data_IF_105638441813
#
_entry.id   IF_105638441813
#
_cell.length_a   1.000
_cell.length_b   1.000
_cell.length_c   1.000
_cell.angle_alpha   90.00
_cell.angle_beta   90.00
_cell.angle_gamma   90.00
#
_symmetry.space_group_name_H-M   'P 1'
#
loop_
_entity.id
_entity.type
_entity.pdbx_description
1 polymer ?
#
# COMPACT_ATOMS: atom_id res chain seq x y z
N UNK A 1 -34.78 -37.30 -28.92
CA UNK A 1 -34.06 -38.09 -30.27
C UNK A 1 -32.89 -36.93 -30.07
N UNK A 2 -31.60 -36.87 -29.27
CA UNK A 2 -30.42 -37.76 -29.57
C UNK A 2 -30.22 -37.38 -30.87
N UNK A 3 -28.96 -36.74 -30.88
CA UNK A 3 -27.25 -37.22 -30.55
C UNK A 3 -26.28 -36.84 -32.07
N UNK A 4 -25.61 -35.73 -32.42
CA UNK A 4 -24.23 -35.92 -32.08
C UNK A 4 -23.14 -36.45 -32.92
N UNK A 5 -22.50 -35.74 -33.51
CA UNK A 5 -21.14 -35.93 -34.31
C UNK A 5 -20.82 -34.72 -34.55
N UNK A 6 -19.75 -34.16 -33.75
CA UNK A 6 -18.25 -34.45 -33.25
C UNK A 6 -17.71 -34.71 -34.43
N UNK A 7 -16.62 -33.95 -34.41
CA UNK A 7 -15.44 -34.03 -34.59
C UNK A 7 -15.09 -33.23 -36.21
N UNK A 8 -14.75 -32.68 -36.61
CA UNK A 8 -13.31 -32.01 -36.46
C UNK A 8 -12.63 -30.76 -36.22
N UNK A 9 -11.32 -30.49 -35.92
CA UNK A 9 -10.68 -29.49 -35.58
C UNK A 9 -10.89 -28.27 -34.68
N UNK A 10 -11.09 -28.50 -33.21
CA UNK A 10 -9.83 -28.45 -32.61
C UNK A 10 -8.56 -27.28 -32.49
N UNK A 11 -8.37 -27.22 -31.25
CA UNK A 11 -7.28 -26.64 -30.52
C UNK A 11 -6.47 -25.34 -31.05
N UNK A 12 -7.05 -24.32 -30.21
CA UNK A 12 -6.23 -22.83 -29.95
C UNK A 12 -6.50 -22.45 -29.10
N UNK A 13 -7.83 -22.12 -28.40
CA UNK A 13 -8.19 -21.51 -27.59
C UNK A 13 -9.15 -22.16 -26.13
N UNK A 14 -8.31 -23.06 -25.88
CA UNK A 14 -8.68 -23.82 -24.60
C UNK A 14 -7.77 -24.33 -23.33
N UNK A 15 -5.96 -23.98 -23.96
CA UNK A 15 -5.10 -24.73 -22.93
C UNK A 15 -4.20 -23.64 -21.92
N UNK A 16 -5.18 -22.30 -21.65
CA UNK A 16 -4.24 -21.43 -20.82
C UNK A 16 -4.87 -21.38 -19.58
N UNK A 17 -6.44 -21.61 -19.58
CA UNK A 17 -7.23 -21.07 -18.55
C UNK A 17 -7.42 -22.69 -17.51
N UNK A 18 -6.88 -23.53 -17.93
CA UNK A 18 -6.69 -24.48 -16.82
C UNK A 18 -6.11 -24.49 -15.57
N UNK A 19 -4.54 -24.43 -15.95
CA UNK A 19 -3.46 -24.40 -15.39
C UNK A 19 -3.43 -23.22 -14.50
N UNK A 20 -4.12 -21.75 -14.81
CA UNK A 20 -3.93 -20.56 -14.08
C UNK A 20 -4.84 -20.76 -13.20
N UNK A 21 -6.54 -21.34 -13.41
CA UNK A 21 -7.09 -21.70 -12.40
C UNK A 21 -7.17 -22.40 -11.18
N UNK A 22 -6.24 -23.43 -11.66
CA UNK A 22 -5.74 -24.17 -10.48
C UNK A 22 -4.25 -23.54 -9.35
N UNK A 23 -3.46 -22.99 -10.06
CA UNK A 23 -2.31 -22.03 -9.69
C UNK A 23 -2.93 -21.19 -8.29
N UNK A 24 -4.12 -20.22 -9.27
CA UNK A 24 -5.01 -19.46 -8.00
C UNK A 24 -5.81 -19.65 -7.15
N UNK A 25 -6.63 -21.30 -7.54
CA UNK A 25 -6.90 -21.51 -6.72
C UNK A 25 -6.33 -22.64 -5.46
N UNK A 26 -4.96 -22.90 -5.77
CA UNK A 26 -4.26 -24.06 -4.73
C UNK A 26 -3.43 -22.42 -3.95
N UNK A 27 -3.47 -21.49 -4.54
CA UNK A 27 -2.33 -20.78 -3.85
C UNK A 27 -4.03 -19.72 -2.72
N UNK A 28 -4.97 -19.97 -3.29
CA UNK A 28 -6.02 -19.07 -2.24
C UNK A 28 -6.30 -19.72 -1.68
N UNK A 29 -6.63 -21.57 -2.12
CA UNK A 29 -6.40 -22.65 -1.03
C UNK A 29 -5.59 -22.34 0.03
N UNK A 30 -4.43 -22.83 -0.14
CA UNK A 30 -3.51 -22.54 0.83
C UNK A 30 -3.51 -21.21 1.67
N UNK A 31 -3.95 -20.25 0.91
CA UNK A 31 -3.86 -19.25 2.19
C UNK A 31 -4.98 -19.03 2.67
N UNK A 32 -6.07 -19.58 2.24
CA UNK A 32 -7.26 -19.51 3.08
C UNK A 32 -6.90 -20.86 4.07
N UNK A 33 -6.47 -21.91 3.77
CA UNK A 33 -5.96 -23.16 5.41
C UNK A 33 -5.08 -21.84 5.90
N UNK A 34 -4.14 -21.00 5.70
CA UNK A 34 -2.98 -20.44 6.46
C UNK A 34 -3.86 -19.61 7.39
N UNK A 35 -4.50 -18.82 7.14
CA UNK A 35 -5.27 -18.06 8.17
C UNK A 35 -7.03 -18.52 8.79
N UNK A 36 -8.03 -19.05 7.70
CA UNK A 36 -9.05 -19.71 8.19
C UNK A 36 -9.01 -20.73 9.58
N UNK A 37 -8.46 -21.64 9.21
CA UNK A 37 -7.78 -22.61 9.95
C UNK A 37 -7.50 -22.04 11.59
N UNK A 38 -6.54 -21.65 11.36
CA UNK A 38 -6.35 -19.98 13.03
C UNK A 38 -7.47 -19.82 13.26
N UNK A 39 -8.32 -18.86 12.22
CA UNK A 39 -9.17 -17.61 12.88
C UNK A 39 -10.44 -18.72 13.78
N UNK A 40 -10.72 -20.04 13.37
CA UNK A 40 -11.79 -20.96 13.63
C UNK A 40 -11.12 -21.86 14.88
N UNK A 41 -10.30 -21.68 14.96
CA UNK A 41 -9.62 -22.10 16.44
C UNK A 41 -9.48 -21.19 17.13
N UNK A 42 -9.06 -19.73 17.14
CA UNK A 42 -9.24 -18.84 17.99
C UNK A 42 -10.97 -18.66 17.96
N UNK A 43 -11.91 -18.41 17.54
CA UNK A 43 -13.08 -18.35 17.78
C UNK A 43 -13.50 -19.36 18.50
N UNK A 44 -13.42 -20.88 18.73
CA UNK A 44 -13.58 -21.88 19.35
C UNK A 44 -12.72 -21.56 20.95
N UNK A 45 -11.36 -21.08 20.70
CA UNK A 45 -10.88 -21.28 22.40
C UNK A 45 -12.01 -19.91 23.06
N UNK A 46 -12.70 -18.70 21.99
CA UNK A 46 -13.45 -17.53 22.67
C UNK A 46 -14.47 -18.40 23.11
N UNK A 47 -15.18 -19.23 22.29
CA UNK A 47 -16.54 -19.88 23.18
C UNK A 47 -16.07 -20.52 24.86
N UNK A 48 -14.66 -20.97 24.86
CA UNK A 48 -14.18 -21.75 26.17
C UNK A 48 -14.22 -20.47 26.65
N UNK A 49 -13.33 -19.43 26.20
CA UNK A 49 -12.58 -18.55 26.85
C UNK A 49 -13.28 -17.20 26.49
N UNK A 50 -14.05 -16.69 26.99
CA UNK A 50 -14.06 -15.28 25.60
C UNK A 50 -13.33 -14.49 26.61
N UNK A 51 -12.89 -14.18 27.13
CA UNK A 51 -11.76 -12.81 27.65
C UNK A 51 -10.57 -13.47 27.92
N UNK A 52 -9.93 -14.16 27.22
CA UNK A 52 -8.86 -14.18 27.56
C UNK A 52 -7.72 -13.20 26.43
N UNK A 53 -7.02 -11.95 26.85
CA UNK A 53 -6.13 -11.42 25.86
C UNK A 53 -5.59 -11.74 24.88
N UNK A 54 -4.60 -12.77 25.11
CA UNK A 54 -3.81 -13.40 24.53
C UNK A 54 -4.57 -13.82 23.05
N UNK A 55 -5.84 -14.59 22.98
CA UNK A 55 -6.68 -15.02 22.25
C UNK A 55 -7.23 -13.84 21.44
N UNK A 56 -7.45 -12.98 21.97
CA UNK A 56 -8.41 -11.99 21.55
C UNK A 56 -7.32 -11.36 20.41
N UNK A 57 -5.85 -10.75 20.93
CA UNK A 57 -4.99 -10.79 19.78
C UNK A 57 -4.90 -11.08 18.92
N UNK A 58 -4.58 -12.61 18.73
CA UNK A 58 -4.33 -13.33 17.80
C UNK A 58 -5.23 -13.82 16.89
N UNK A 59 -6.83 -13.49 17.46
CA UNK A 59 -7.61 -13.38 16.63
C UNK A 59 -7.49 -11.97 16.03
N UNK A 60 -7.86 -11.22 16.43
CA UNK A 60 -7.89 -9.51 15.44
C UNK A 60 -6.45 -9.53 14.63
N UNK A 61 -5.14 -10.14 14.72
CA UNK A 61 -4.20 -10.26 14.33
C UNK A 61 -4.59 -11.03 12.67
N UNK A 62 -4.63 -12.22 13.25
CA UNK A 62 -5.94 -13.50 11.85
C UNK A 62 -6.65 -12.96 11.05
N UNK A 63 -7.56 -12.02 11.62
CA UNK A 63 -8.72 -10.93 10.87
C UNK A 63 -7.88 -9.75 9.87
N UNK A 64 -6.78 -9.44 10.75
CA UNK A 64 -6.37 -8.16 10.18
C UNK A 64 -5.60 -9.09 8.82
N UNK A 65 -4.47 -10.00 8.65
CA UNK A 65 -4.00 -10.55 7.92
C UNK A 65 -5.04 -11.05 6.78
N UNK A 66 -6.16 -11.55 7.22
CA UNK A 66 -7.03 -11.86 6.59
C UNK A 66 -7.66 -10.80 5.38
N UNK A 67 -7.60 -9.82 6.41
CA UNK A 67 -8.30 -8.83 5.16
C UNK A 67 -6.85 -8.08 4.42
N UNK A 68 -5.79 -8.22 4.57
CA UNK A 68 -4.36 -8.12 3.60
C UNK A 68 -4.71 -8.33 2.55
N UNK A 69 -5.43 -10.01 2.36
CA UNK A 69 -5.12 -10.78 1.41
C UNK A 69 -6.81 -11.00 0.48
N UNK A 70 -7.45 -10.52 0.67
CA UNK A 70 -8.98 -10.37 0.27
C UNK A 70 -8.56 -9.36 -1.04
N UNK A 71 -9.11 -9.87 -1.94
CA UNK A 71 -9.59 -9.02 -3.27
C UNK A 71 -11.06 -8.31 -3.35
N UNK A 72 -11.94 -8.50 -2.71
CA UNK A 72 -13.18 -8.56 -2.23
C UNK A 72 -13.20 -7.31 -1.39
N UNK A 73 -13.59 -5.82 -1.80
CA UNK A 73 -13.53 -4.70 -0.70
C UNK A 73 -14.01 -5.02 0.81
N UNK A 74 -15.53 -5.57 0.37
CA UNK A 74 -16.41 -5.53 1.10
C UNK A 74 -16.45 -6.60 2.30
N UNK A 75 -15.61 -7.75 1.97
CA UNK A 75 -15.13 -8.54 2.83
C UNK A 75 -13.88 -8.25 3.66
N UNK A 76 -13.22 -7.35 2.84
CA UNK A 76 -11.70 -6.35 3.35
C UNK A 76 -12.51 -5.74 4.76
N UNK A 77 -13.26 -5.05 4.07
CA UNK A 77 -13.80 -4.30 5.56
C UNK A 77 -14.84 -4.89 6.37
N UNK A 78 -15.46 -5.93 6.20
CA UNK A 78 -16.11 -6.81 7.54
C UNK A 78 -14.57 -7.22 8.31
N UNK A 79 -13.98 -7.83 7.91
CA UNK A 79 -12.37 -8.15 8.36
C UNK A 79 -11.65 -7.47 8.98
N UNK A 80 -11.72 -6.17 8.35
CA UNK A 80 -11.27 -4.74 9.58
C UNK A 80 -11.58 -4.38 10.04
N UNK A 81 -12.89 -4.62 10.55
CA UNK A 81 -13.79 -3.90 11.26
C UNK A 81 -13.68 -4.92 12.59
N UNK A 82 -13.97 -6.22 12.15
CA UNK A 82 -13.65 -7.32 13.31
C UNK A 82 -12.13 -6.79 14.03
N UNK A 83 -11.48 -6.51 13.41
CA UNK A 83 -9.98 -6.77 13.63
C UNK A 83 -10.19 -5.50 14.87
N UNK A 84 -10.68 -4.15 14.20
CA UNK A 84 -10.60 -3.05 15.27
C UNK A 84 -11.07 -3.32 16.49
N UNK A 85 -12.75 -3.94 16.24
CA UNK A 85 -13.34 -4.35 18.11
C UNK A 85 -12.01 -5.49 18.69
N UNK A 86 -11.66 -5.92 17.79
CA UNK A 86 -10.74 -7.17 19.17
C UNK A 86 -9.06 -6.43 19.23
N UNK A 87 -9.38 -5.85 18.71
CA UNK A 87 -7.81 -4.43 18.78
C UNK A 87 -8.34 -3.52 19.81
N UNK A 88 -9.72 -2.89 19.88
CA UNK A 88 -9.96 -2.29 21.27
C UNK A 88 -10.55 -2.91 21.92
N UNK A 89 -10.95 -3.53 22.10
CA UNK A 89 -11.04 -4.63 23.65
C UNK A 89 -9.59 -5.11 24.37
N UNK A 90 -8.44 -5.68 23.23
CA UNK A 90 -7.33 -5.94 23.63
C UNK A 90 -6.35 -5.07 24.37
N UNK A 91 -7.16 -3.35 24.09
CA UNK A 91 -6.58 -2.47 24.76
C UNK A 91 -7.06 -1.96 25.98
N UNK A 92 -8.68 -2.59 26.43
CA UNK A 92 -9.48 -2.54 27.82
C UNK A 92 -8.91 -2.34 28.73
N UNK A 93 -7.83 -3.99 28.52
CA UNK A 93 -6.71 -4.29 29.83
C UNK A 93 -5.47 -4.08 29.69
N UNK A 94 -5.25 -3.67 28.82
CA UNK A 94 -3.60 -3.42 28.58
C UNK A 94 -3.12 -2.27 27.77
N UNK A 95 -2.86 -1.15 27.50
CA UNK A 95 -2.43 -0.06 26.54
C UNK A 95 -1.17 -0.66 26.03
N UNK A 96 -1.38 -1.83 25.74
CA UNK A 96 0.43 -2.24 24.57
C UNK A 96 0.86 -1.40 23.34
N UNK A 97 2.05 -0.54 23.41
CA UNK A 97 2.29 -0.12 22.70
C UNK A 97 2.22 -0.68 20.89
N UNK A 98 2.43 -1.86 21.26
CA UNK A 98 2.21 -2.91 19.85
C UNK A 98 0.90 -2.84 19.34
N UNK A 99 0.05 -2.70 19.88
CA UNK A 99 -1.54 -3.11 20.07
C UNK A 99 -1.75 -1.75 19.38
N UNK A 100 -1.44 -0.56 19.83
CA UNK A 100 -1.62 0.44 19.57
C UNK A 100 -1.34 0.85 17.77
N UNK A 101 -0.03 0.40 17.76
CA UNK A 101 0.66 0.27 16.64
C UNK A 101 -0.62 -0.08 15.36
N UNK A 102 -0.64 -1.63 15.92
CA UNK A 102 -1.62 -2.49 14.77
C UNK A 102 -2.74 -1.82 14.34
N UNK A 103 -3.38 -1.27 15.94
CA UNK A 103 -4.77 -0.64 15.26
C UNK A 103 -4.03 0.41 14.52
N UNK A 104 -3.74 1.29 14.41
CA UNK A 104 -3.53 2.58 13.61
C UNK A 104 -3.40 2.13 12.51
N UNK A 105 -2.73 0.57 12.26
CA UNK A 105 -2.73 0.09 10.23
C UNK A 105 -3.96 -0.25 9.98
N UNK A 106 -4.63 -0.56 10.95
CA UNK A 106 -6.21 -1.19 10.99
C UNK A 106 -7.00 -0.25 10.53
N UNK A 107 -7.21 1.04 11.02
CA UNK A 107 -7.77 2.12 10.56
C UNK A 107 -7.22 2.85 9.57
N UNK A 108 -5.98 2.94 9.42
CA UNK A 108 -5.03 3.38 8.15
C UNK A 108 -5.70 2.48 6.42
N UNK A 109 -5.86 1.32 7.05
CA UNK A 109 -6.21 0.34 6.08
C UNK A 109 -7.63 0.49 5.07
N UNK A 110 -8.52 0.42 6.67
CA UNK A 110 -10.12 0.90 6.85
C UNK A 110 -10.70 1.72 5.98
N UNK A 111 -9.71 3.71 6.30
CA UNK A 111 -9.76 4.59 5.70
C UNK A 111 -9.89 4.29 3.96
N UNK A 112 -9.40 3.36 3.41
CA UNK A 112 -9.50 3.20 1.66
C UNK A 112 -10.86 3.07 1.52
N UNK A 113 -11.57 1.98 2.31
CA UNK A 113 -12.69 1.80 2.33
C UNK A 113 -13.66 1.98 2.33
N UNK A 114 -13.90 3.22 2.88
CA UNK A 114 -14.96 3.74 3.92
C UNK A 114 -14.76 5.51 3.53
N UNK A 115 -16.11 6.15 3.12
CA UNK A 115 -16.70 7.40 2.73
C UNK A 115 -16.11 8.27 4.19
N UNK A 116 -15.86 7.48 5.66
CA UNK A 116 -15.54 8.26 6.40
C UNK A 116 -13.58 8.48 6.35
N UNK A 117 -13.10 8.57 5.80
CA UNK A 117 -11.88 8.69 5.59
C UNK A 117 -11.21 9.11 6.67
N UNK A 118 -11.65 10.39 6.72
CA UNK A 118 -10.91 11.30 7.66
C UNK A 118 -10.76 11.06 9.40
N UNK A 119 -12.03 10.61 9.11
CA UNK A 119 -12.29 10.00 10.75
C UNK A 119 -11.45 9.32 11.25
N UNK A 120 -11.10 8.24 10.03
CA UNK A 120 -10.31 6.70 10.24
C UNK A 120 -9.04 7.45 10.42
N UNK A 121 -8.76 8.03 9.58
CA UNK A 121 -6.97 8.62 9.65
C UNK A 121 -6.81 9.55 11.06
N UNK A 122 -7.79 9.96 11.33
CA UNK A 122 -7.57 11.00 12.89
C UNK A 122 -7.19 9.63 13.47
N UNK A 123 -7.81 8.94 14.08
CA UNK A 123 -7.91 7.49 14.61
C UNK A 123 -6.75 6.56 14.68
N UNK A 124 -5.95 6.69 13.36
CA UNK A 124 -4.49 5.81 12.82
C UNK A 124 -3.17 6.93 13.75
N UNK A 125 -3.84 7.89 13.25
CA UNK A 125 -2.90 9.11 14.01
C UNK A 125 -2.53 9.37 15.11
N UNK A 126 -3.74 9.11 16.49
CA UNK A 126 -3.79 9.34 17.88
C UNK A 126 -3.60 7.72 18.19
N UNK A 127 -3.52 6.69 17.32
CA UNK A 127 -3.20 5.25 17.73
C UNK A 127 -1.35 5.26 17.46
N UNK A 128 -0.90 5.46 16.25
CA UNK A 128 0.37 5.85 16.08
C UNK A 128 1.28 6.73 16.89
N UNK A 129 0.74 7.86 17.13
CA UNK A 129 1.30 8.87 18.44
C UNK A 129 1.08 8.26 19.66
N UNK A 130 0.13 7.88 20.20
CA UNK A 130 0.08 6.58 21.68
C UNK A 130 1.17 5.45 21.45
N UNK A 131 1.32 5.15 20.50
CA UNK A 131 2.27 4.03 20.27
C UNK A 131 3.32 4.71 20.71
N UNK A 132 3.52 5.26 19.99
CA UNK A 132 5.21 6.33 20.04
C UNK A 132 5.56 6.69 21.39
N UNK A 133 4.32 7.49 22.39
CA UNK A 133 4.77 7.72 23.55
C UNK A 133 4.50 6.41 24.62
N UNK A 134 4.25 5.40 23.96
CA UNK A 134 4.56 4.17 24.78
C UNK A 134 5.61 3.58 24.53
N UNK A 135 6.53 4.34 24.12
CA UNK A 135 8.19 4.16 23.56
C UNK A 135 8.14 3.04 22.55
N UNK A 136 7.22 2.88 21.55
CA UNK A 136 7.22 1.64 21.00
C UNK A 136 8.07 3.02 19.01
N UNK A 137 9.09 2.92 18.84
CA UNK A 137 9.55 3.53 17.40
C UNK A 137 9.76 2.75 16.73
N UNK A 138 9.09 2.59 15.16
CA UNK A 138 9.00 1.70 14.22
C UNK A 138 9.28 3.00 12.68
N UNK A 139 10.31 1.98 12.14
CA UNK A 139 10.08 3.44 10.76
C UNK A 139 8.78 3.30 9.99
N UNK A 140 7.78 2.44 9.77
CA UNK A 140 6.64 2.04 9.22
C UNK A 140 5.56 3.26 9.64
N UNK A 141 5.92 3.48 11.16
CA UNK A 141 4.78 4.13 11.43
C UNK A 141 4.73 5.51 11.34
N UNK A 142 6.39 5.87 10.89
CA UNK A 142 6.37 7.37 10.48
C UNK A 142 6.39 7.76 9.70
N UNK A 143 6.26 6.67 8.36
CA UNK A 143 5.86 6.48 7.12
C UNK A 143 4.02 6.68 6.87
N UNK A 144 3.43 5.68 7.95
CA UNK A 144 2.55 6.10 7.53
C UNK A 144 1.65 7.22 8.30
N UNK A 145 2.18 8.02 9.53
CA UNK A 145 2.08 9.62 9.90
C UNK A 145 2.44 10.58 8.72
N UNK A 146 3.23 10.33 7.66
CA UNK A 146 3.77 11.41 6.78
C UNK A 146 2.91 11.09 5.48
N UNK A 147 2.16 9.88 5.31
CA UNK A 147 1.29 9.62 4.77
C UNK A 147 -0.26 9.71 4.64
N UNK A 148 -0.46 9.72 5.92
CA UNK A 148 -1.65 10.41 6.27
C UNK A 148 -1.83 12.12 6.13
N UNK A 149 -0.59 12.39 6.65
CA UNK A 149 -0.85 13.95 6.40
C UNK A 149 -0.74 14.10 4.86
N UNK A 150 -0.10 13.73 4.30
CA UNK A 150 0.10 14.17 2.95
C UNK A 150 -1.43 13.57 1.91
N UNK A 151 -2.26 12.95 2.11
CA UNK A 151 -3.27 12.44 1.92
C UNK A 151 -4.41 13.95 2.19
N UNK A 152 -3.76 14.51 3.64
CA UNK A 152 -4.76 15.74 3.74
C UNK A 152 -4.21 17.07 3.58
N UNK A 153 -3.18 16.92 2.32
CA UNK A 153 -2.34 18.44 1.96
C UNK A 153 -1.70 18.48 2.65
N UNK A 154 -1.26 17.94 4.19
CA UNK A 154 0.06 18.83 4.94
C UNK A 154 1.22 18.30 4.51
N UNK A 155 1.57 18.32 3.70
CA UNK A 155 2.98 18.48 2.49
C UNK A 155 4.13 18.91 3.84
N UNK A 156 4.36 19.66 4.47
CA UNK A 156 5.55 20.21 5.18
C UNK A 156 5.64 19.05 6.50
N UNK A 157 4.50 18.99 7.22
CA UNK A 157 4.39 18.24 8.37
C UNK A 157 4.63 16.22 7.59
N UNK A 158 4.48 16.57 6.56
CA UNK A 158 5.22 15.00 6.02
C UNK A 158 6.14 14.72 6.17
N UNK A 159 6.42 15.82 5.69
CA UNK A 159 8.48 16.21 5.10
C UNK A 159 9.29 15.45 7.04
N UNK A 160 8.51 16.15 8.22
CA UNK A 160 9.43 15.95 9.08
C UNK A 160 9.03 14.54 9.78
N UNK A 161 7.53 13.75 9.23
CA UNK A 161 7.43 12.15 9.87
C UNK A 161 8.64 11.77 8.78
N UNK A 162 8.57 11.64 7.55
CA UNK A 162 9.56 11.26 6.56
C UNK A 162 10.86 10.97 6.71
N UNK A 163 11.15 12.04 7.25
CA UNK A 163 12.70 12.66 8.15
C UNK A 163 13.31 11.53 8.84
N UNK A 164 11.81 11.61 9.94
CA UNK A 164 12.09 10.69 11.35
C UNK A 164 12.29 9.22 10.60
N UNK A 165 11.33 8.40 9.97
CA UNK A 165 11.73 7.23 9.32
C UNK A 165 12.87 7.21 8.60
N UNK A 166 13.44 8.47 8.19
CA UNK A 166 14.70 8.18 7.27
C UNK A 166 15.74 7.83 8.24
N UNK A 167 15.92 8.57 9.41
CA UNK A 167 16.70 8.06 10.31
C UNK A 167 17.07 6.60 10.76
N UNK A 168 16.06 5.49 10.53
CA UNK A 168 15.79 4.44 10.83
C UNK A 168 16.56 3.97 9.36
N UNK A 169 16.29 3.93 8.20
CA UNK A 169 16.97 3.77 7.18
C UNK A 169 17.38 4.71 6.45
N UNK A 170 18.37 5.20 5.90
CA UNK A 170 19.00 5.99 5.08
C UNK A 170 18.77 6.03 3.87
N UNK A 171 18.53 5.04 3.22
CA UNK A 171 18.87 4.15 1.89
C UNK A 171 17.52 3.87 1.56
N UNK A 172 16.61 3.84 1.91
CA UNK A 172 15.05 3.35 1.90
C UNK A 172 14.56 3.97 0.59
N UNK A 173 14.04 3.31 -0.45
CA UNK A 173 13.98 3.94 -1.81
C UNK A 173 12.68 4.56 -1.50
N UNK A 174 11.85 3.52 -0.54
CA UNK A 174 10.20 4.66 -0.60
C UNK A 174 10.22 5.48 0.31
N UNK A 175 10.94 5.61 1.31
CA UNK A 175 11.35 7.09 2.57
C UNK A 175 11.67 8.52 1.29
N UNK A 176 13.09 7.70 0.57
CA UNK A 176 13.36 8.70 -0.31
C UNK A 176 12.52 9.52 -1.44
N UNK A 177 11.69 8.33 -1.87
CA UNK A 177 10.92 8.50 -2.83
C UNK A 177 9.55 10.02 -2.38
N UNK A 178 9.30 9.48 -1.37
CA UNK A 178 8.15 10.04 -0.63
C UNK A 178 8.82 11.65 0.07
N UNK A 179 9.74 11.81 0.34
CA UNK A 179 10.45 12.95 0.53
C UNK A 179 11.02 14.02 -0.55
N UNK A 180 11.50 13.22 -2.03
CA UNK A 180 11.34 13.80 -2.93
C UNK A 180 10.13 14.47 -3.98
N UNK A 181 8.79 13.34 -3.45
CA UNK A 181 7.63 13.57 -3.73
C UNK A 181 6.81 14.90 -3.33
N UNK A 182 7.16 15.05 -1.25
CA UNK A 182 7.20 16.44 -0.94
C UNK A 182 7.28 17.32 -1.28
N UNK A 183 8.66 17.69 -1.41
CA UNK A 183 9.92 18.97 -2.04
C UNK A 183 9.04 19.20 -3.86
N UNK A 184 8.85 18.02 -4.32
CA UNK A 184 7.86 18.44 -5.51
C UNK A 184 6.83 19.50 -5.66
N UNK A 185 6.03 19.11 -5.00
CA UNK A 185 4.52 19.29 -4.46
C UNK A 185 4.79 20.72 -3.81
N UNK A 186 6.00 21.02 -3.17
CA UNK A 186 6.66 22.46 -2.75
C UNK A 186 7.28 23.16 -3.90
N UNK A 187 7.93 22.56 -4.57
CA UNK A 187 8.37 23.60 -5.83
C UNK A 187 9.63 24.00 -5.64
N UNK A 188 10.22 22.75 -4.62
CA UNK A 188 11.65 22.33 -3.71
C UNK A 188 12.38 21.41 -4.78
N UNK A 189 12.23 21.94 -6.17
CA UNK A 189 12.55 20.68 -7.06
C UNK A 189 13.85 19.67 -7.27
N UNK A 190 15.43 21.25 -6.70
CA UNK A 190 16.63 20.75 -6.42
C UNK A 190 16.40 19.53 -5.53
N UNK A 191 16.10 20.09 -3.97
CA UNK A 191 16.18 19.64 -3.06
C UNK A 191 15.24 17.98 -3.28
N UNK A 192 14.09 17.70 -4.22
CA UNK A 192 13.59 16.29 -4.50
C UNK A 192 14.34 15.80 -5.67
N UNK A 193 15.12 16.29 -6.41
CA UNK A 193 16.22 15.43 -7.64
C UNK A 193 17.63 14.53 -6.34
N UNK A 194 17.64 15.61 -5.58
CA UNK A 194 19.11 15.25 -4.79
C UNK A 194 18.18 14.00 -3.70
N UNK A 195 17.14 13.69 -3.18
CA UNK A 195 16.69 12.84 -2.83
C UNK A 195 16.54 11.99 -3.64
N UNK A 196 15.95 11.78 -4.92
CA UNK A 196 15.65 10.76 -5.71
C UNK A 196 17.21 10.20 -6.25
N UNK A 197 18.27 10.77 -6.71
CA UNK A 197 19.66 10.59 -7.00
C UNK A 197 20.24 9.84 -5.71
N UNK A 198 19.90 9.48 -4.28
CA UNK A 198 20.18 8.64 -3.43
C UNK A 198 19.18 7.32 -3.60
N UNK A 199 18.17 6.93 -4.29
CA UNK A 199 16.96 5.84 -4.81
C UNK A 199 18.91 4.83 -5.54
N UNK A 200 19.27 4.34 -4.71
CA UNK A 200 20.76 3.24 -5.35
C UNK A 200 19.78 2.72 -6.61
N UNK A 201 20.45 2.08 -7.52
CA UNK A 201 20.45 1.65 -8.41
C UNK A 201 19.48 -0.18 -8.72
N UNK A 202 19.50 -0.47 -7.39
CA UNK A 202 19.22 -1.80 -6.98
C UNK A 202 18.13 -2.34 -7.69
N UNK A 203 17.41 -3.61 -7.38
CA UNK A 203 16.11 -4.08 -7.61
C UNK A 203 15.13 -4.11 -7.15
N UNK A 204 14.48 -2.89 -7.66
CA UNK A 204 13.30 -2.07 -6.85
C UNK A 204 12.36 -2.70 -7.86
N UNK A 205 10.95 -2.66 -6.36
CA UNK A 205 10.18 -3.03 -7.66
C UNK A 205 9.63 -2.30 -8.67
N UNK A 206 8.98 -3.19 -9.76
CA UNK A 206 8.82 -2.30 -10.90
C UNK A 206 7.61 -0.77 -10.62
N UNK A 207 6.57 -0.92 -10.09
CA UNK A 207 6.11 0.14 -9.71
C UNK A 207 6.73 1.89 -9.45
N UNK A 208 7.47 1.00 -8.22
CA UNK A 208 8.38 1.90 -7.53
C UNK A 208 9.46 2.73 -8.32
N UNK A 209 9.82 1.97 -9.63
CA UNK A 209 10.40 2.46 -10.77
C UNK A 209 9.53 3.55 -11.49
N UNK A 210 8.39 3.08 -11.92
CA UNK A 210 7.61 3.57 -12.41
C UNK A 210 7.20 5.24 -12.17
N UNK A 211 6.88 5.18 -10.12
CA UNK A 211 6.63 6.11 -10.12
C UNK A 211 7.75 7.28 -9.62
N UNK A 212 9.24 6.97 -9.74
CA UNK A 212 10.23 7.50 -9.62
C UNK A 212 10.45 8.09 -11.14
N UNK A 213 10.10 7.43 -11.91
CA UNK A 213 10.61 7.47 -13.14
C UNK A 213 9.50 9.06 -14.07
N UNK A 214 8.14 8.90 -13.40
CA UNK A 214 6.91 9.75 -13.40
C UNK A 214 7.51 11.44 -12.47
N UNK A 215 7.81 11.08 -11.44
CA UNK A 215 8.07 11.99 -10.49
C UNK A 215 9.41 12.68 -11.20
N UNK A 216 10.35 12.15 -11.43
CA UNK A 216 11.33 12.92 -12.27
C UNK A 216 11.51 13.61 -13.48
N UNK A 217 10.34 13.10 -14.58
CA UNK A 217 9.42 13.93 -15.99
C UNK A 217 9.11 14.67 -14.98
N UNK A 218 8.01 14.64 -14.25
CA UNK A 218 7.38 16.02 -13.73
C UNK A 218 8.29 16.89 -13.23
N UNK A 219 9.66 16.98 -12.38
CA UNK A 219 10.49 17.38 -12.06
C UNK A 219 10.95 18.49 -13.43
N UNK A 220 11.68 17.65 -14.20
CA UNK A 220 12.66 18.44 -15.49
C UNK A 220 11.21 19.06 -16.50
N UNK A 221 10.14 18.47 -16.56
CA UNK A 221 9.04 19.58 -17.24
C UNK A 221 8.70 20.66 -16.46
N UNK A 222 8.92 21.11 -15.05
CA UNK A 222 8.71 22.14 -14.40
C UNK A 222 10.40 23.02 -14.28
N UNK A 223 11.08 22.16 -14.44
CA UNK A 223 12.71 23.10 -14.83
C UNK A 223 12.47 23.77 -16.58
N UNK A 224 11.87 23.45 -17.30
CA UNK A 224 11.92 23.20 -19.06
C UNK A 224 13.00 22.40 -19.40
N UNK A 225 13.59 21.32 -18.94
CA UNK A 225 14.29 20.58 -19.44
C UNK A 225 13.55 19.07 -20.42
N UNK A 226 12.97 20.25 -21.13
CA UNK A 226 12.09 19.27 -22.26
C UNK A 226 12.50 17.88 -22.23
N UNK A 227 13.98 17.71 -22.84
CA UNK A 227 14.56 16.51 -23.55
C UNK A 227 14.35 15.98 -21.85
N UNK A 228 14.86 15.54 -20.96
CA UNK A 228 14.95 14.82 -19.79
C UNK A 228 13.63 14.28 -19.26
N UNK A 229 12.91 15.27 -19.54
CA UNK A 229 11.00 14.95 -19.41
C UNK A 229 10.92 13.91 -19.96
N UNK A 230 11.29 14.44 -21.48
CA UNK A 230 10.62 12.77 -22.29
C UNK A 230 10.87 12.02 -22.09
N UNK A 231 12.90 11.54 -21.91
CA UNK A 231 13.21 10.59 -21.58
C UNK A 231 12.98 9.93 -20.61
N UNK A 232 12.26 10.18 -19.27
CA UNK A 232 12.00 9.87 -18.30
C UNK A 232 10.50 9.06 -18.45
N UNK A 233 9.32 10.25 -18.96
CA UNK A 233 8.46 9.50 -19.51
C UNK A 233 8.09 8.07 -20.38
N UNK A 234 9.32 8.59 -21.40
CA UNK A 234 9.37 7.08 -22.23
C UNK A 234 9.91 6.24 -21.88
N UNK A 235 10.66 6.25 -20.48
CA UNK A 235 11.21 5.02 -19.42
C UNK A 235 9.75 4.21 -18.68
N UNK A 236 8.84 5.01 -18.67
CA UNK A 236 7.81 4.73 -17.96
C UNK A 236 6.80 3.72 -18.78
N UNK A 237 6.60 4.54 -20.38
CA UNK A 237 6.00 3.90 -21.03
C UNK A 237 6.55 2.19 -22.33
N UNK A 238 7.66 2.54 -21.63
CA UNK A 238 8.43 0.98 -21.72
C UNK A 238 7.82 -0.14 -21.02
N UNK A 239 7.55 0.30 -19.57
CA UNK A 239 7.31 -0.48 -18.52
C UNK A 239 6.13 -0.56 -18.50
N UNK A 240 4.97 0.35 -18.56
CA UNK A 240 3.90 0.67 -18.71
C UNK A 240 3.12 1.21 -19.59
N UNK A 241 2.82 0.36 -20.81
CA UNK A 241 2.82 1.22 -22.44
C UNK A 241 1.27 2.32 -21.78
N UNK A 242 0.26 1.38 -20.93
CA UNK A 242 -0.79 2.46 -21.12
C UNK A 242 -1.10 3.51 -20.16
N UNK A 243 0.14 4.01 -19.59
CA UNK A 243 0.51 4.77 -18.61
C UNK A 243 0.29 6.14 -19.06
N UNK A 244 -1.21 6.25 -18.80
CA UNK A 244 -2.23 7.65 -19.03
C UNK A 244 -1.32 9.13 -18.96
N UNK A 245 -0.65 8.94 -17.80
CA UNK A 245 0.13 9.98 -16.69
C UNK A 245 1.21 10.51 -18.24
N UNK A 246 2.15 9.66 -18.22
CA UNK A 246 3.40 9.47 -19.02
C UNK A 246 3.43 10.28 -20.71
N UNK A 247 2.31 9.55 -21.37
CA UNK A 247 1.27 9.90 -22.76
C UNK A 247 0.91 11.10 -22.71
N UNK A 248 0.19 12.02 -21.33
CA UNK A 248 -0.26 12.87 -21.12
C UNK A 248 0.93 14.39 -21.26
N UNK A 249 2.57 13.58 -20.35
CA UNK A 249 3.01 14.37 -20.67
C UNK A 249 4.12 14.71 -21.79
N UNK A 250 4.74 13.43 -22.38
CA UNK A 250 5.01 13.34 -23.69
C UNK A 250 3.84 14.51 -24.98
N UNK A 251 2.88 13.94 -24.73
CA UNK A 251 1.74 15.43 -25.42
C UNK A 251 2.12 16.77 -25.35
N UNK A 252 2.14 17.18 -24.08
CA UNK A 252 2.27 18.45 -23.68
C UNK A 252 3.34 19.05 -24.07
N UNK A 253 4.44 17.81 -23.75
CA UNK A 253 6.03 18.41 -24.29
C UNK A 253 6.20 18.58 -25.85
N UNK A 254 5.63 17.86 -26.29
CA UNK A 254 5.34 17.64 -28.09
C UNK A 254 5.00 19.32 -28.73
N UNK A 255 3.72 19.94 -27.93
CA UNK A 255 3.12 20.73 -28.18
C UNK A 255 4.00 22.13 -28.12
N UNK A 256 4.88 21.91 -26.91
CA UNK A 256 5.80 23.16 -25.96
C UNK A 256 7.10 23.06 -27.44
N UNK A 257 7.33 21.86 -27.47
CA UNK A 257 8.70 22.09 -28.55
C UNK A 257 8.42 22.54 -30.26
N UNK A 258 6.97 22.66 -30.57
CA UNK A 258 6.39 22.82 -31.72
C UNK A 258 6.43 24.69 -31.43
N UNK A 259 6.09 25.29 -30.28
CA UNK A 259 6.14 26.84 -30.59
C UNK A 259 7.65 27.68 -30.43
#
# INVERSE_FOLDING_TARGET
MKQDKKHYFTIRGRLFLAGIIIIVFGLTRLEEERYIGPIERYEAGLKKTPNCPKTILKLANAYYNKALHLTSSEETKQFLESAILLYEKALSWKKDPKVLYLLGQAYFKMAKFSPEKESLYKKAEDSFMSSEKGGLKKKEMFLYLGHILLLRGEGEKAIEYYKKALNFSKKDPIILYNLAFCYCEKGDFDIALLYLRRIGKGSLPEDVQINISLLLAKIYEKKEDLALASAEYEKVLRKDKANFEARNGLNRISLQMKR
#
